data_IF_190012323678
#
_entry.id   IF_190012323678
#
_cell.length_a   1.000
_cell.length_b   1.000
_cell.length_c   1.000
_cell.angle_alpha   90.00
_cell.angle_beta   90.00
_cell.angle_gamma   90.00
#
_symmetry.space_group_name_H-M   'P 1'
#
loop_
_entity.id
_entity.type
_entity.pdbx_description
1 polymer ?
#
# COMPACT_ATOMS: atom_id res chain seq x y z
N UNK A 1 -14.48 -0.55 -2.35
CA UNK A 1 -13.96 1.33 -3.31
C UNK A 1 -13.14 -0.05 -3.90
N UNK A 2 -12.58 0.68 -5.37
CA UNK A 2 -11.54 -0.03 -6.09
C UNK A 2 -10.47 1.41 -5.63
N UNK A 3 -8.91 0.53 -6.23
CA UNK A 3 -7.78 0.91 -6.43
C UNK A 3 -8.31 2.48 -6.85
N UNK A 4 -8.88 2.33 -8.52
CA UNK A 4 -8.83 4.00 -8.66
C UNK A 4 -9.54 4.45 -8.05
N UNK A 5 -10.82 4.50 -7.71
CA UNK A 5 -11.35 5.43 -6.81
C UNK A 5 -10.54 6.21 -6.02
N UNK A 6 -10.01 5.55 -5.30
CA UNK A 6 -8.82 6.11 -4.20
C UNK A 6 -7.78 6.60 -4.56
N UNK A 7 -7.43 6.84 -6.21
CA UNK A 7 -6.37 7.38 -6.57
C UNK A 7 -6.98 8.92 -6.93
N UNK A 8 -8.20 8.91 -7.22
CA UNK A 8 -9.33 9.50 -7.31
C UNK A 8 -9.66 10.67 -6.44
N UNK A 9 -9.81 10.34 -5.58
CA UNK A 9 -9.68 11.38 -4.30
C UNK A 9 -8.80 12.34 -3.65
N UNK A 10 -7.44 11.65 -4.04
CA UNK A 10 -6.36 12.67 -4.28
C UNK A 10 -6.21 13.18 -2.45
N UNK A 11 -5.68 11.76 -2.05
CA UNK A 11 -5.96 11.99 -0.21
C UNK A 11 -4.57 11.45 -0.17
N UNK A 12 -4.07 11.11 -0.87
CA UNK A 12 -2.30 10.15 -1.05
C UNK A 12 -1.53 10.26 -2.16
N UNK A 13 -0.39 10.93 -2.09
CA UNK A 13 0.54 10.81 -3.28
C UNK A 13 0.69 9.84 -4.15
N UNK A 14 0.86 9.83 -5.50
CA UNK A 14 1.13 8.53 -6.11
C UNK A 14 2.91 8.31 -6.15
N UNK A 15 3.23 7.42 -5.76
CA UNK A 15 4.39 6.70 -5.78
C UNK A 15 4.90 5.99 -7.13
N UNK A 16 4.14 4.92 -7.34
CA UNK A 16 3.89 4.19 -8.21
C UNK A 16 2.79 3.65 -8.61
N UNK A 17 2.25 3.68 -9.69
CA UNK A 17 0.84 3.10 -10.23
C UNK A 17 0.79 1.57 -10.36
N UNK A 18 0.07 0.62 -10.05
CA UNK A 18 0.10 -0.72 -10.54
C UNK A 18 -0.26 -0.87 -11.52
N UNK A 19 -0.38 -2.27 -11.95
CA UNK A 19 -0.81 -2.25 -13.54
C UNK A 19 -2.06 -2.52 -13.21
N UNK A 20 -2.85 -3.28 -12.01
CA UNK A 20 -4.13 -3.24 -12.10
C UNK A 20 -5.23 -2.55 -10.86
N UNK A 21 -5.62 -1.13 -11.48
CA UNK A 21 -6.04 -0.71 -10.17
C UNK A 21 -7.57 -0.44 -9.98
N UNK A 22 -8.16 -1.74 -10.74
CA UNK A 22 -9.77 -2.20 -10.78
C UNK A 22 -9.91 -3.21 -9.52
N UNK A 23 -8.86 -3.63 -8.75
CA UNK A 23 -8.81 -4.04 -7.51
C UNK A 23 -9.51 -3.54 -6.55
N UNK A 24 -10.87 -4.54 -5.75
CA UNK A 24 -11.14 -3.71 -4.79
C UNK A 24 -10.38 -3.88 -3.65
N UNK A 25 -10.26 -2.52 -2.67
CA UNK A 25 -9.50 -2.89 -1.31
C UNK A 25 -11.02 -3.49 0.05
N UNK A 26 -10.54 -4.35 0.07
CA UNK A 26 -11.05 -5.05 1.15
C UNK A 26 -10.84 -4.65 2.75
N UNK A 27 -9.77 -4.25 3.18
CA UNK A 27 -9.73 -3.34 4.55
C UNK A 27 -8.29 -2.91 4.14
N UNK A 28 -8.31 -1.17 5.11
CA UNK A 28 -7.17 -1.62 5.25
C UNK A 28 -6.02 -2.16 6.60
N UNK A 29 -4.79 -2.66 6.63
CA UNK A 29 -4.14 -3.44 7.29
C UNK A 29 -3.07 -2.50 7.79
N UNK A 30 -2.66 -2.50 8.70
CA UNK A 30 -1.72 -1.57 9.40
C UNK A 30 -0.20 -2.74 10.25
N UNK A 31 0.61 -2.92 9.34
CA UNK A 31 1.59 -3.49 10.15
C UNK A 31 3.16 -3.54 9.66
N UNK A 32 4.39 -3.25 10.71
CA UNK A 32 5.59 -3.03 10.51
C UNK A 32 6.19 -4.30 10.71
N UNK A 33 5.83 -5.01 10.15
CA UNK A 33 6.85 -6.08 10.81
C UNK A 33 6.61 -7.51 9.87
N UNK A 34 7.17 -7.71 8.87
CA UNK A 34 7.11 -8.15 7.61
C UNK A 34 6.62 -9.88 7.78
N UNK A 35 6.93 -10.50 8.76
CA UNK A 35 7.00 -12.13 8.82
C UNK A 35 5.12 -11.80 9.17
N UNK A 36 4.69 -10.98 10.04
CA UNK A 36 3.10 -10.91 10.41
C UNK A 36 2.35 -10.22 9.48
N UNK A 37 2.92 -9.82 8.41
CA UNK A 37 2.24 -9.12 7.53
C UNK A 37 1.88 -10.34 6.16
N UNK A 38 3.39 -10.70 6.10
CA UNK A 38 3.30 -12.52 5.19
C UNK A 38 1.71 -12.86 5.31
N UNK A 39 1.36 -13.54 6.84
CA UNK A 39 0.82 -14.29 7.25
C UNK A 39 -0.36 -13.95 7.79
N UNK A 40 -0.67 -12.84 7.72
CA UNK A 40 -1.89 -12.09 8.13
C UNK A 40 -2.66 -11.17 7.26
N UNK A 41 -2.32 -10.19 6.32
CA UNK A 41 -2.44 -9.68 5.28
C UNK A 41 -3.80 -10.06 4.77
N UNK A 42 -4.61 -9.89 5.12
CA UNK A 42 -5.73 -10.04 3.80
C UNK A 42 -5.90 -9.59 2.44
N UNK A 43 -6.26 -10.38 1.52
CA UNK A 43 -6.17 -10.07 0.28
C UNK A 43 -6.79 -8.86 -0.02
N UNK A 44 -6.41 -8.21 -1.15
CA UNK A 44 -6.68 -6.62 -1.38
C UNK A 44 -6.88 -5.51 -0.38
N UNK A 45 -6.05 -5.90 0.46
CA UNK A 45 -5.80 -5.00 1.61
C UNK A 45 -5.32 -3.43 1.13
N UNK A 46 -5.16 -2.65 1.88
CA UNK A 46 -4.77 -1.09 1.54
C UNK A 46 -3.73 -1.73 2.30
N UNK A 47 -2.03 -1.36 2.74
CA UNK A 47 -1.26 -1.85 3.40
C UNK A 47 -0.65 -0.68 3.71
N UNK A 48 -1.66 -0.29 5.27
CA UNK A 48 -0.01 1.11 5.73
C UNK A 48 1.09 0.50 6.64
N UNK A 49 2.03 1.29 6.20
CA UNK A 49 3.32 0.53 6.77
C UNK A 49 4.49 2.15 6.40
N UNK A 50 5.09 2.02 6.94
CA UNK A 50 6.88 2.81 7.14
C UNK A 50 7.50 2.17 6.70
N UNK A 51 7.35 0.89 6.60
CA UNK A 51 8.56 -0.03 5.60
C UNK A 51 8.85 0.02 4.16
N UNK A 52 9.44 1.26 3.79
CA UNK A 52 9.74 1.34 2.57
C UNK A 52 11.13 0.47 1.65
N UNK A 53 11.33 -0.69 2.06
CA UNK A 53 12.35 -1.57 1.49
C UNK A 53 11.68 -2.77 0.53
N UNK A 54 12.63 -3.38 -0.57
CA UNK A 54 12.47 -4.55 -1.22
C UNK A 54 11.31 -5.45 -1.10
N UNK A 55 11.72 -5.91 0.48
CA UNK A 55 10.78 -6.88 1.32
C UNK A 55 9.54 -6.47 1.03
N UNK A 56 8.98 -5.12 1.71
CA UNK A 56 7.50 -5.27 1.40
C UNK A 56 6.61 -5.10 0.43
N UNK A 57 7.96 -4.87 -0.98
CA UNK A 57 7.30 -5.01 -1.86
C UNK A 57 7.05 -6.54 -2.49
N UNK A 58 7.64 -7.55 -2.19
CA UNK A 58 7.61 -8.50 -2.38
C UNK A 58 6.71 -9.17 -1.88
N UNK A 59 6.24 -8.83 0.03
CA UNK A 59 5.15 -9.37 0.73
C UNK A 59 3.96 -8.81 -0.06
N UNK A 60 3.88 -7.57 -0.57
CA UNK A 60 2.55 -7.12 -1.00
C UNK A 60 2.42 -7.89 -2.15
N UNK A 61 2.82 -8.57 -2.65
CA UNK A 61 3.12 -9.09 -4.30
C UNK A 61 2.44 -10.94 -3.31
N UNK A 62 3.34 -11.28 -2.67
CA UNK A 62 2.94 -12.88 -2.07
C UNK A 62 1.19 -12.88 -1.83
N UNK A 63 1.02 -11.61 -1.07
CA UNK A 63 -0.67 -11.51 -0.62
C UNK A 63 -1.39 -10.96 -0.69
N UNK A 64 -1.21 -10.78 -2.36
CA UNK A 64 -2.51 -9.99 -3.26
C UNK A 64 -2.53 -8.67 -2.83
N UNK A 65 -1.91 -8.19 -2.02
CA UNK A 65 -2.43 -6.58 -1.67
C UNK A 65 -2.94 -5.50 -2.77
N UNK A 66 -3.78 -4.98 -2.66
CA UNK A 66 -4.33 -4.05 -3.29
C UNK A 66 -3.32 -2.94 -3.68
N UNK A 67 -2.64 -2.33 -2.80
CA UNK A 67 -1.96 -1.30 -2.38
C UNK A 67 -1.28 -0.43 -1.12
N UNK A 68 0.14 -0.53 -1.65
CA UNK A 68 0.88 -0.22 -0.18
C UNK A 68 0.88 1.28 0.30
N UNK A 69 0.52 1.78 1.43
CA UNK A 69 0.35 3.11 1.64
C UNK A 69 1.56 3.35 2.70
N UNK A 70 2.23 3.98 2.07
CA UNK A 70 3.32 4.56 2.92
C UNK A 70 3.27 5.67 3.70
N UNK A 71 3.40 5.57 5.09
CA UNK A 71 2.71 6.56 6.20
C UNK A 71 4.40 7.54 6.32
N UNK A 72 3.99 8.17 7.58
CA UNK A 72 4.94 9.13 8.14
C UNK A 72 6.12 9.86 7.06
N UNK A 73 5.48 9.90 5.84
CA UNK A 73 6.44 10.49 5.19
C UNK A 73 7.81 9.44 4.72
N UNK A 74 7.66 8.28 5.02
CA UNK A 74 8.30 7.26 4.47
C UNK A 74 8.36 7.03 3.01
N UNK A 75 9.84 6.66 2.24
CA UNK A 75 10.23 6.59 0.79
C UNK A 75 10.41 5.30 0.04
N UNK A 76 10.35 4.90 -0.60
CA UNK A 76 10.77 3.42 -1.37
C UNK A 76 12.38 4.16 -1.30
N UNK A 77 13.16 2.78 -1.07
CA UNK A 77 14.62 2.84 -1.27
C UNK A 77 14.44 2.42 -3.28
N UNK A 78 15.47 2.68 -3.74
CA UNK A 78 15.93 2.84 -5.04
C UNK A 78 15.68 1.16 -5.78
N UNK A 79 16.20 0.50 -5.18
CA UNK A 79 15.70 -1.41 -5.00
C UNK A 79 14.17 -1.44 -5.25
N UNK A 80 13.20 -1.18 -4.12
CA UNK A 80 12.21 -1.51 -3.89
C UNK A 80 11.16 -0.52 -4.91
N UNK A 81 11.85 0.80 -5.25
CA UNK A 81 10.61 1.60 -6.35
C UNK A 81 11.08 0.07 -7.82
N UNK A 82 12.41 -0.13 -7.84
CA UNK A 82 12.57 -0.91 -9.59
C UNK A 82 11.64 -1.76 -9.25
N UNK A 83 11.70 -2.77 -8.42
CA UNK A 83 10.78 -4.30 -7.91
C UNK A 83 9.18 -3.55 -7.45
N UNK A 84 8.93 -2.82 -7.16
CA UNK A 84 7.76 -2.33 -7.55
C UNK A 84 6.95 -1.73 -9.20
N UNK A 85 7.86 -0.94 -9.75
CA UNK A 85 8.01 -0.60 -11.24
C UNK A 85 7.57 -1.95 -11.98
N UNK A 86 8.44 -2.98 -11.92
CA UNK A 86 8.27 -4.29 -12.48
C UNK A 86 7.31 -5.41 -12.40
N UNK A 87 6.94 -5.46 -11.48
CA UNK A 87 6.12 -6.47 -10.91
C UNK A 87 4.11 -5.38 -10.82
N UNK A 88 4.42 -4.01 -10.52
CA UNK A 88 3.50 -3.25 -11.25
C UNK A 88 2.56 -2.99 -9.80
N UNK A 89 3.24 -2.86 -8.73
CA UNK A 89 3.01 -2.42 -7.13
C UNK A 89 2.04 -1.44 -7.32
N UNK A 90 1.34 -1.30 -6.84
CA UNK A 90 0.52 0.47 -6.40
C UNK A 90 0.94 0.78 -5.38
N UNK A 91 1.93 1.94 -5.14
CA UNK A 91 1.76 2.28 -3.58
C UNK A 91 2.18 3.69 -3.82
N UNK A 92 1.07 4.02 -2.58
CA UNK A 92 0.91 5.21 -2.33
C UNK A 92 1.76 5.79 -0.87
N UNK A 93 1.56 7.31 -0.89
CA UNK A 93 2.59 7.98 0.11
C UNK A 93 1.57 8.87 0.96
N UNK A 94 1.98 8.99 1.97
CA UNK A 94 1.54 10.61 3.44
C UNK A 94 2.27 10.57 4.18
N UNK A 95 1.86 12.06 4.23
CA UNK A 95 2.93 12.45 6.03
C UNK A 95 2.27 11.70 7.12
N UNK A 96 1.17 11.55 6.91
CA UNK A 96 0.43 11.51 8.05
C UNK A 96 0.62 10.26 8.52
N UNK A 97 0.62 10.02 10.37
CA UNK A 97 0.75 8.85 10.90
C UNK A 97 0.14 7.83 9.92
N UNK A 98 0.17 5.87 10.46
CA UNK A 98 -0.13 4.99 10.26
C UNK A 98 -1.73 5.53 10.73
N UNK A 99 -2.00 5.34 11.85
CA UNK A 99 -3.21 5.46 11.97
C UNK A 99 -4.59 6.46 11.49
N UNK A 100 -4.39 7.12 10.84
CA UNK A 100 -4.81 8.48 10.57
C UNK A 100 -5.31 8.08 9.03
N UNK A 101 -3.74 7.13 8.25
CA UNK A 101 -4.25 7.19 7.03
C UNK A 101 -5.09 5.80 6.76
N UNK A 102 -4.59 4.98 7.84
CA UNK A 102 -5.73 3.73 7.67
C UNK A 102 -7.11 4.82 8.04
N UNK A 103 -7.12 4.89 8.83
CA UNK A 103 -9.21 5.94 9.37
C UNK A 103 -9.44 6.34 7.78
N UNK A 104 -8.50 6.92 7.26
CA UNK A 104 -9.32 7.57 6.19
C UNK A 104 -9.29 6.69 5.48
N UNK A 105 -9.04 5.60 4.72
CA UNK A 105 -9.24 4.47 4.10
C UNK A 105 -10.47 3.96 4.60
N UNK A 106 -10.37 3.33 6.00
CA UNK A 106 -11.74 3.14 6.69
C UNK A 106 -12.95 3.85 6.37
N UNK A 107 -13.28 4.85 6.28
CA UNK A 107 -14.43 6.06 6.39
C UNK A 107 -14.64 5.71 4.91
N UNK A 108 -13.98 5.74 4.11
CA UNK A 108 -14.36 5.25 2.70
C UNK A 108 -14.80 4.14 1.94
N UNK A 109 -14.28 3.49 2.61
CA UNK A 109 -15.85 1.42 2.58
C UNK A 109 -17.11 1.68 2.91
#
# INVERSE_FOLDING_TARGET
MKVTELLDKKIFAVVNEGYDNDIEISKPFCCDLLSFAMGRAPKGAAWVTVMGNVNTIAVAELADIACVVLAEGAHLDDVAMSKAKENGICVLSTDEPIFEAAEKIMRLL
#
